data_IF_327013910583
#
_entry.id   IF_327013910583
#
_cell.length_a   1.000
_cell.length_b   1.000
_cell.length_c   1.000
_cell.angle_alpha   90.00
_cell.angle_beta   90.00
_cell.angle_gamma   90.00
#
_symmetry.space_group_name_H-M   'P 1'
#
loop_
_entity.id
_entity.type
_entity.pdbx_description
1 polymer ?
#
# COMPACT_ATOMS: atom_id res chain seq x y z
N UNK A 1 18.40 -1.57 -2.26
CA UNK A 1 17.66 -1.90 -1.16
C UNK A 1 16.00 -1.50 -1.76
N UNK A 2 14.97 -3.27 -1.73
CA UNK A 2 13.96 -3.05 -2.78
C UNK A 2 12.95 -2.17 -2.44
N UNK A 3 12.20 -1.37 -3.39
CA UNK A 3 11.10 -0.75 -3.20
C UNK A 3 9.54 -1.31 -3.58
N UNK A 4 8.43 -1.19 -3.02
CA UNK A 4 7.24 -1.14 -3.51
C UNK A 4 6.48 -0.16 -3.31
N UNK A 5 5.47 -0.06 -4.41
CA UNK A 5 4.33 0.86 -4.45
C UNK A 5 3.42 0.73 -4.43
N UNK A 6 2.75 0.73 -3.43
CA UNK A 6 1.20 0.20 -3.85
C UNK A 6 0.06 1.72 -4.23
N UNK A 7 -0.69 1.41 -4.88
CA UNK A 7 -1.52 2.40 -5.84
C UNK A 7 -3.10 1.79 -5.66
N UNK A 8 -4.04 2.86 -5.04
CA UNK A 8 -5.20 2.25 -4.82
C UNK A 8 -6.14 3.73 -4.57
N UNK A 9 -7.51 3.75 -4.56
CA UNK A 9 -8.37 4.49 -4.61
C UNK A 9 -9.41 4.40 -5.05
N UNK A 10 -10.92 5.52 -4.76
CA UNK A 10 -12.21 5.38 -5.21
C UNK A 10 -12.55 4.44 -4.03
N UNK A 11 -12.77 3.64 -3.51
CA UNK A 11 -13.38 2.55 -2.85
C UNK A 11 -12.67 2.09 -1.88
N UNK A 12 -13.05 1.54 -0.78
CA UNK A 12 -12.63 0.88 0.80
C UNK A 12 -12.12 -0.50 0.07
N UNK A 13 -13.31 -1.02 -0.91
CA UNK A 13 -12.17 -2.42 -1.29
C UNK A 13 -10.80 -2.34 -2.33
N UNK A 14 -10.55 -1.34 -3.18
CA UNK A 14 -9.68 -1.69 -3.38
C UNK A 14 -8.36 -0.31 -2.31
N UNK A 15 -8.66 -0.20 -1.15
CA UNK A 15 -7.39 0.32 -0.50
C UNK A 15 -7.44 -0.41 0.85
N UNK A 16 -8.51 -1.87 1.09
CA UNK A 16 -8.01 -2.51 2.31
C UNK A 16 -7.41 -3.66 2.45
N UNK A 17 -7.02 -4.07 0.82
CA UNK A 17 -6.09 -5.67 0.17
C UNK A 17 -4.68 -4.89 0.76
N UNK A 18 -4.47 -3.37 -0.08
CA UNK A 18 -3.11 -2.81 0.49
C UNK A 18 -3.03 -2.66 1.97
N UNK A 19 -3.33 -2.20 2.33
CA UNK A 19 -3.11 -1.73 3.85
C UNK A 19 -2.95 -2.62 4.76
N UNK A 20 -3.43 -4.41 4.16
CA UNK A 20 -3.17 -5.83 4.55
C UNK A 20 -1.98 -5.90 4.02
N UNK A 21 -1.54 -5.95 2.92
CA UNK A 21 -0.19 -6.35 2.71
C UNK A 21 0.78 -5.39 2.93
N UNK A 22 1.06 -4.14 3.26
CA UNK A 22 1.86 -3.38 3.41
C UNK A 22 2.70 -3.95 4.79
N UNK A 23 2.49 -3.96 5.72
CA UNK A 23 2.72 -4.49 7.06
C UNK A 23 3.60 -5.29 6.97
N UNK A 24 3.27 -6.55 6.03
CA UNK A 24 4.44 -8.01 5.46
C UNK A 24 5.80 -7.21 4.76
N UNK A 25 5.20 -6.40 3.87
CA UNK A 25 6.49 -5.71 3.23
C UNK A 25 7.90 -5.29 4.27
N UNK A 26 7.01 -4.37 4.86
CA UNK A 26 7.81 -3.31 5.65
C UNK A 26 8.53 -4.61 7.02
N UNK A 27 7.74 -5.45 7.34
CA UNK A 27 8.51 -6.59 8.32
C UNK A 27 9.56 -7.37 7.59
N UNK A 28 9.61 -7.52 6.28
CA UNK A 28 10.57 -8.39 5.20
C UNK A 28 11.08 -7.35 4.76
N UNK A 29 11.33 -5.90 5.39
CA UNK A 29 12.63 -5.35 4.61
C UNK A 29 12.45 -4.20 3.61
N UNK A 30 11.35 -4.17 3.09
CA UNK A 30 11.22 -3.28 1.68
C UNK A 30 10.98 -1.77 2.21
N UNK A 31 11.67 -1.31 1.37
CA UNK A 31 11.14 0.82 1.48
C UNK A 31 9.13 0.63 0.94
N UNK A 32 8.41 0.79 1.72
CA UNK A 32 6.87 0.78 1.07
C UNK A 32 6.87 1.98 0.95
N UNK A 33 5.77 2.55 -0.47
CA UNK A 33 4.90 3.56 -0.67
C UNK A 33 3.27 3.37 -1.05
N UNK A 34 2.84 4.27 -0.81
CA UNK A 34 1.33 4.21 -1.07
C UNK A 34 1.19 5.28 -1.60
N UNK A 35 0.27 5.55 -3.04
CA UNK A 35 0.00 6.39 -3.98
C UNK A 35 -1.69 6.06 -3.95
N UNK A 36 -2.50 7.18 -3.25
CA UNK A 36 -3.82 7.34 -3.74
C UNK A 36 -4.51 8.55 -3.54
N UNK A 37 -5.76 8.33 -4.20
CA UNK A 37 -6.50 9.77 -4.12
C UNK A 37 -7.18 9.92 -2.62
N UNK A 38 -7.40 11.10 -2.75
CA UNK A 38 -7.79 12.34 -1.53
C UNK A 38 -8.91 11.59 -0.62
N UNK A 39 -9.85 10.92 -1.51
CA UNK A 39 -10.96 10.65 -0.64
C UNK A 39 -11.17 8.67 -0.43
N UNK A 40 -9.43 8.64 -0.85
CA UNK A 40 -9.52 6.94 -0.70
C UNK A 40 -10.56 5.86 -1.34
#
# INVERSE_FOLDING_TARGET
MKKIVFTGGGTVGHVTLNLLLMPKFIEDGWEVHYIGDKRG
#
